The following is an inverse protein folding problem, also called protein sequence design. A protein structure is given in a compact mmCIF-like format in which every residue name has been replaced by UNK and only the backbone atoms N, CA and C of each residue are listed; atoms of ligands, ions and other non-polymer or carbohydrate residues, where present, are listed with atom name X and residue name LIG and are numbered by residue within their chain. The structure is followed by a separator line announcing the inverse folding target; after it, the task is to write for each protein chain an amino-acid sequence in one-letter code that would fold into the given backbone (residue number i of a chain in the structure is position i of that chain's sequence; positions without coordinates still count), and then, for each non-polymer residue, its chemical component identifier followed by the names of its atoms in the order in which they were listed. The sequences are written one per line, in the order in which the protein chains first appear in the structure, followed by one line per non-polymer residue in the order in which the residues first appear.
data_IF_511661284556
#
_entry.id   IF_511661284556
#
_cell.length_a   1.000
_cell.length_b   1.000
_cell.length_c   1.000
_cell.angle_alpha   90.00
_cell.angle_beta   90.00
_cell.angle_gamma   90.00
#
_symmetry.space_group_name_H-M   'P 1'
#
loop_
_entity.id
_entity.type
_entity.pdbx_description
1 polymer ?
#
# COMPACT_ATOMS: atom_id res chain seq x y z
N UNK A 1 33.23 18.36 -17.91
CA UNK A 1 31.52 19.51 -17.98
C UNK A 1 30.54 19.39 -18.39
N UNK A 2 30.61 18.64 -19.74
CA UNK A 2 29.26 17.97 -20.19
C UNK A 2 29.16 16.63 -19.23
N UNK A 3 29.47 15.59 -18.95
CA UNK A 3 29.04 14.36 -18.08
C UNK A 3 29.07 14.92 -17.02
N UNK A 4 29.59 15.68 -16.15
CA UNK A 4 29.29 16.13 -14.47
C UNK A 4 27.84 16.76 -14.51
N UNK A 5 26.95 17.57 -15.74
CA UNK A 5 25.81 17.41 -15.83
C UNK A 5 24.66 16.33 -15.93
N UNK A 6 25.12 15.84 -16.73
CA UNK A 6 24.48 14.65 -16.98
C UNK A 6 24.56 13.69 -15.44
N UNK A 7 25.46 13.36 -15.03
CA UNK A 7 25.52 12.53 -13.80
C UNK A 7 24.65 13.27 -12.76
N UNK A 8 24.79 14.72 -12.59
CA UNK A 8 23.77 15.20 -11.66
C UNK A 8 22.22 15.10 -11.90
N UNK A 9 21.98 15.31 -13.57
CA UNK A 9 20.25 14.89 -14.05
C UNK A 9 20.24 13.21 -14.24
N UNK A 10 21.29 12.35 -13.63
CA UNK A 10 20.48 11.08 -13.30
C UNK A 10 20.37 10.55 -11.77
N UNK A 11 21.00 11.38 -11.18
CA UNK A 11 20.62 11.55 -9.86
C UNK A 11 19.58 12.08 -9.18
N UNK A 12 19.13 13.37 -9.70
CA UNK A 12 17.77 13.86 -9.59
C UNK A 12 16.80 12.88 -9.76
N UNK A 13 17.00 12.45 -11.46
CA UNK A 13 15.73 11.01 -11.42
C UNK A 13 15.75 9.72 -10.19
N UNK A 14 17.02 9.34 -10.08
CA UNK A 14 17.05 8.49 -8.75
C UNK A 14 16.55 8.79 -7.69
N UNK A 15 16.92 10.00 -7.67
CA UNK A 15 15.69 11.12 -5.86
C UNK A 15 14.39 11.02 -6.55
N UNK A 16 14.24 11.37 -7.00
CA UNK A 16 12.81 11.52 -7.37
C UNK A 16 12.18 9.68 -7.63
N UNK A 17 12.61 9.18 -8.25
CA UNK A 17 12.55 7.59 -7.95
C UNK A 17 12.35 7.02 -6.87
N UNK A 18 12.77 6.96 -5.87
CA UNK A 18 13.19 6.74 -4.33
C UNK A 18 11.77 7.30 -3.66
N UNK A 19 11.58 8.54 -4.08
CA UNK A 19 10.89 9.53 -3.27
C UNK A 19 8.92 9.05 -4.14
N UNK A 20 9.21 8.74 -5.14
CA UNK A 20 7.95 8.44 -5.86
C UNK A 20 7.48 6.84 -4.90
N UNK A 21 8.92 5.63 -5.05
CA UNK A 21 8.34 4.82 -4.38
C UNK A 21 8.02 4.68 -2.79
N UNK A 22 8.73 5.36 -2.00
CA UNK A 22 8.50 5.87 -0.83
C UNK A 22 7.25 6.59 -0.47
N UNK A 23 6.41 7.65 -1.17
CA UNK A 23 5.24 7.91 -1.36
C UNK A 23 4.00 6.64 -1.97
N UNK A 24 4.55 5.87 -2.52
CA UNK A 24 3.82 4.79 -2.76
C UNK A 24 3.13 3.48 -1.63
N UNK A 25 4.71 3.32 -0.74
CA UNK A 25 5.06 2.07 0.02
C UNK A 25 3.98 3.02 1.17
N UNK A 26 4.13 4.25 1.67
CA UNK A 26 3.29 4.78 2.85
C UNK A 26 1.86 4.95 2.53
N UNK A 27 1.20 4.70 1.61
CA UNK A 27 -0.45 4.35 1.19
C UNK A 27 -0.33 3.09 0.66
N UNK A 28 -1.04 2.07 1.31
CA UNK A 28 -0.85 0.41 1.18
C UNK A 28 -2.68 0.66 0.72
N UNK A 29 -3.29 1.16 0.74
CA UNK A 29 -4.88 1.44 0.14
C UNK A 29 -5.04 3.08 -0.06
N UNK A 30 -5.54 2.89 -1.84
CA UNK A 30 -6.71 4.03 -2.04
C UNK A 30 -8.01 4.27 -1.28
N UNK A 31 -8.69 5.36 -1.17
CA UNK A 31 -9.97 5.79 -0.85
C UNK A 31 -10.50 4.54 -1.35
N UNK A 32 -10.96 4.38 -2.63
CA UNK A 32 -12.13 3.26 -2.95
C UNK A 32 -11.57 2.36 -1.97
N UNK A 33 -10.68 0.99 -1.99
CA UNK A 33 -9.74 0.20 -1.39
C UNK A 33 -11.24 0.40 0.10
N UNK A 34 -10.64 1.55 1.29
CA UNK A 34 -10.94 1.94 1.95
C UNK A 34 -12.33 1.57 1.86
N UNK A 35 -13.07 2.70 1.19
CA UNK A 35 -14.56 2.33 1.25
C UNK A 35 -15.48 0.66 0.65
N UNK A 36 -14.94 0.27 -0.27
CA UNK A 36 -14.84 -1.20 -0.18
C UNK A 36 -14.89 -2.39 1.02
N UNK A 37 -13.51 -1.83 1.70
CA UNK A 37 -13.21 -2.60 3.02
C UNK A 37 -14.59 -2.36 4.44
N UNK A 38 -14.78 -1.24 4.17
CA UNK A 38 -15.91 -0.61 4.98
C UNK A 38 -17.26 -0.95 4.54
N UNK A 39 -17.51 -1.02 3.75
CA UNK A 39 -18.92 -2.10 3.10
C UNK A 39 -18.88 -3.31 3.29
N UNK A 40 -17.58 -3.87 2.92
CA UNK A 40 -18.10 -5.38 3.32
C UNK A 40 -17.64 -5.96 4.66
N UNK A 41 -16.93 -4.78 5.41
CA UNK A 41 -16.79 -5.35 6.87
C UNK A 41 -18.26 -4.97 7.43
N UNK A 42 -19.30 -4.06 7.13
CA UNK A 42 -20.36 -3.49 7.65
C UNK A 42 -21.60 -4.65 7.11
N UNK A 43 -21.39 -5.26 5.94
CA UNK A 43 -21.92 -6.19 5.34
C UNK A 43 -21.95 -7.49 6.22
N UNK A 44 -20.70 -8.03 6.24
CA UNK A 44 -20.37 -8.97 7.12
C UNK A 44 -20.70 -9.13 8.50
N UNK A 45 -20.81 -7.36 9.21
CA UNK A 45 -21.42 -7.48 10.08
C UNK A 45 -22.58 -7.64 10.94
N UNK A 46 -23.62 -7.04 9.61
CA UNK A 46 -24.73 -7.11 9.61
C UNK A 46 -25.67 -8.98 9.45
N UNK A 47 -25.08 -9.43 8.73
CA UNK A 47 -25.30 -10.88 8.35
C UNK A 47 -24.77 -11.86 9.57
N UNK A 48 -23.78 -11.41 10.43
CA UNK A 48 -23.67 -12.00 11.42
C UNK A 48 -24.42 -11.79 12.71
N UNK A 49 -25.40 -10.54 12.76
CA UNK A 49 -25.88 -10.04 13.71
C UNK A 49 -27.45 -10.75 13.24
N UNK A 50 -28.18 -10.84 11.69
CA UNK A 50 -28.98 -11.91 11.26
C UNK A 50 -28.97 -13.30 12.16
N UNK A 51 -28.24 -13.57 11.47
CA UNK A 51 -27.70 -15.15 12.06
C UNK A 51 -27.48 -15.83 13.73
N UNK A 52 -27.20 -14.47 14.22
CA UNK A 52 -27.19 -14.82 15.35
C UNK A 52 -28.52 -14.35 15.87
N UNK A 53 -29.60 -13.49 15.72
CA UNK A 53 -31.05 -13.00 15.98
C UNK A 53 -31.94 -14.19 15.85
N UNK A 54 -31.43 -14.67 14.56
CA UNK A 54 -32.37 -16.07 13.88
C UNK A 54 -32.11 -17.40 15.17
N UNK A 55 -30.91 -16.95 15.37
CA UNK A 55 -30.65 -18.54 16.15
C UNK A 55 -31.64 -18.08 17.36
N UNK A 56 -31.32 -17.15 18.06
CA UNK A 56 -31.99 -16.68 19.80
C UNK A 56 -33.45 -17.23 19.27
N UNK A 57 -34.24 -16.47 17.99
CA UNK A 57 -35.67 -16.88 18.01
C UNK A 57 -36.08 -18.18 18.13
N UNK A 58 -35.09 -19.00 17.63
CA UNK A 58 -34.99 -20.65 17.69
C UNK A 58 -34.62 -21.11 19.03
N UNK A 59 -34.07 -20.54 19.42
CA UNK A 59 -33.90 -21.01 21.15
C UNK A 59 -35.09 -20.33 21.86
N UNK A 60 -35.71 -19.35 21.43
CA UNK A 60 -36.80 -18.67 22.48
C UNK A 60 -38.07 -19.46 22.30
N UNK A 61 -38.13 -20.20 20.67
CA UNK A 61 -39.30 -20.96 20.43
C UNK A 61 -39.45 -22.17 21.31
N UNK A 62 -38.08 -22.63 21.54
CA UNK A 62 -37.87 -23.81 22.02
C UNK A 62 -38.11 -23.88 23.94
N UNK A 63 -38.66 -22.59 24.25
CA UNK A 63 -38.51 -22.52 25.68
C UNK A 63 -37.21 -21.88 26.68
N UNK A 64 -35.66 -21.92 25.83
CA UNK A 64 -34.28 -21.31 26.24
C UNK A 64 -34.50 -20.13 26.95
N UNK A 65 -34.31 -19.67 27.55
CA UNK A 65 -34.06 -17.87 27.95
C UNK A 65 -32.90 -17.62 26.85
N UNK A 66 -32.76 -16.62 26.18
CA UNK A 66 -31.83 -15.77 25.82
C UNK A 66 -32.56 -14.68 25.54
N UNK A 67 -31.32 -13.55 25.65
CA UNK A 67 -30.84 -12.13 25.02
C UNK A 67 -30.94 -11.77 24.15
N UNK A 68 -31.91 -11.25 23.47
CA UNK A 68 -32.61 -10.43 22.07
C UNK A 68 -31.94 -9.63 22.03
N UNK A 69 -31.08 -8.66 22.52
CA UNK A 69 -30.14 -7.76 22.68
C UNK A 69 -29.21 -7.70 23.13
N UNK A 70 -28.33 -8.51 22.87
CA UNK A 70 -27.03 -8.41 23.76
C UNK A 70 -25.68 -7.90 23.34
N UNK A 71 -25.80 -6.39 23.84
CA UNK A 71 -24.93 -5.52 23.52
C UNK A 71 -23.97 -5.26 24.39
N UNK A 72 -22.83 -6.69 23.62
CA UNK A 72 -21.53 -6.53 23.76
C UNK A 72 -20.96 -5.78 23.00
N UNK A 73 -20.77 -4.09 23.75
CA UNK A 73 -20.48 -2.93 23.73
C UNK A 73 -19.42 -3.30 23.87
N UNK A 74 -18.37 -3.44 24.74
CA UNK A 74 -16.98 -3.96 25.06
C UNK A 74 -16.12 -4.01 23.59
N UNK A 75 -16.26 -5.33 23.22
CA UNK A 75 -15.82 -6.16 22.18
C UNK A 75 -15.58 -5.94 20.59
N UNK A 76 -17.16 -6.03 20.32
CA UNK A 76 -17.48 -6.09 18.72
C UNK A 76 -18.67 -5.23 18.80
N UNK A 77 -18.87 -3.98 18.80
CA UNK A 77 -20.31 -3.59 18.65
C UNK A 77 -21.39 -3.63 17.63
N UNK A 78 -19.89 -3.68 16.32
CA UNK A 78 -20.66 -3.67 14.91
C UNK A 78 -21.84 -4.34 14.22
N UNK A 79 -22.25 -5.75 14.69
CA UNK A 79 -22.63 -6.51 14.48
C UNK A 79 -24.44 -5.74 15.26
N UNK A 80 -24.16 -4.99 16.46
CA UNK A 80 -25.28 -4.70 17.50
C UNK A 80 -25.57 -3.84 16.34
N UNK A 81 -24.75 -2.47 15.71
CA UNK A 81 -25.23 -1.52 15.35
C UNK A 81 -25.88 -1.19 13.92
N UNK A 82 -25.61 -2.53 13.22
CA UNK A 82 -25.55 -2.81 12.03
C UNK A 82 -27.43 -3.43 12.19
N UNK A 83 -27.70 -4.02 13.21
CA UNK A 83 -29.25 -4.76 14.01
C UNK A 83 -29.45 -3.57 14.01
N UNK A 84 -29.50 -2.25 15.04
CA UNK A 84 -30.60 -1.43 15.15
C UNK A 84 -30.83 -0.23 14.13
N UNK A 85 -29.06 -0.36 13.41
CA UNK A 85 -29.69 1.38 12.61
C UNK A 85 -29.83 0.72 10.83
N UNK A 86 -29.57 -0.67 10.50
CA UNK A 86 -29.22 -1.04 9.44
C UNK A 86 -28.21 -0.91 8.79
N UNK A 87 -27.35 -1.34 7.99
CA UNK A 87 -26.09 -1.52 7.80
C UNK A 87 -26.05 -0.14 6.66
N UNK A 88 -27.01 0.56 5.55
CA UNK A 88 -26.67 1.43 4.92
C UNK A 88 -26.46 2.44 6.21
N UNK A 89 -27.04 2.96 7.34
CA UNK A 89 -26.86 4.01 8.17
C UNK A 89 -25.45 3.84 8.94
N UNK A 90 -25.22 2.77 8.81
CA UNK A 90 -24.10 2.44 9.77
C UNK A 90 -22.62 2.63 8.29
N UNK A 91 -22.53 2.53 7.18
CA UNK A 91 -21.63 2.80 6.39
C UNK A 91 -21.64 3.69 5.59
N UNK A 92 -22.60 4.69 5.75
CA UNK A 92 -23.02 5.83 5.62
C UNK A 92 -22.04 7.17 7.02
N UNK A 93 -22.64 6.68 8.04
CA UNK A 93 -21.82 7.34 8.90
C UNK A 93 -20.25 7.12 9.21
N UNK A 94 -19.40 6.01 8.83
CA UNK A 94 -18.01 5.45 9.02
C UNK A 94 -17.41 5.90 7.88
N UNK A 95 -18.19 6.25 6.64
CA UNK A 95 -17.35 7.02 5.23
C UNK A 95 -18.28 8.51 5.46
N UNK A 96 -18.60 9.18 6.28
CA UNK A 96 -18.69 10.30 6.31
C UNK A 96 -17.50 11.23 6.07
N UNK A 97 -16.18 11.07 6.43
CA UNK A 97 -14.81 11.66 6.40
C UNK A 97 -13.94 10.55 5.28
N UNK A 98 -14.53 9.83 4.38
CA UNK A 98 -13.75 9.49 3.84
C UNK A 98 -12.56 10.13 2.51
N UNK A 99 -13.25 11.43 2.57
CA UNK A 99 -12.21 12.40 2.10
C UNK A 99 -11.02 12.76 2.91
N UNK A 100 -10.55 12.73 3.91
CA UNK A 100 -9.54 12.44 4.80
C UNK A 100 -8.80 11.80 4.26
N UNK A 101 -9.32 10.54 3.38
CA UNK A 101 -7.87 9.53 2.62
C UNK A 101 -7.64 9.96 1.96
N UNK A 102 -6.88 9.96 1.73
CA UNK A 102 -5.60 10.34 0.06
C UNK A 102 -6.40 9.52 -0.93
N UNK A 103 -6.65 9.86 -1.68
CA UNK A 103 -7.52 9.00 -3.40
C UNK A 103 -6.57 7.98 -3.25
N UNK A 104 -5.21 7.81 -3.48
CA UNK A 104 -3.91 6.98 -3.35
C UNK A 104 -4.31 6.31 -4.87
N UNK A 105 -3.20 5.11 -4.93
CA UNK A 105 -3.65 4.07 -6.55
C UNK A 105 -4.00 2.90 -5.75
N UNK A 106 -4.55 2.15 -6.72
CA UNK A 106 -5.54 0.96 -6.98
C UNK A 106 -4.32 -0.08 -6.38
N UNK A 107 -4.20 -1.35 -5.43
CA UNK A 107 -3.42 -2.69 -5.19
C UNK A 107 -2.75 -2.96 -6.78
N UNK A 108 -3.20 -2.92 -7.73
CA UNK A 108 -2.86 -3.35 -8.87
C UNK A 108 -1.91 -2.46 -9.75
N UNK A 109 -2.36 -0.89 -9.57
CA UNK A 109 -1.70 -0.12 -10.42
C UNK A 109 -0.46 0.43 -9.24
N UNK A 110 -0.23 0.00 -8.12
CA UNK A 110 0.54 0.36 -7.09
C UNK A 110 1.65 -1.01 -7.26
N UNK A 111 1.05 -2.00 -7.07
CA UNK A 111 2.47 -3.38 -7.59
C UNK A 111 2.76 -3.28 -8.86
N UNK A 112 2.14 -2.74 -10.20
CA UNK A 112 2.34 -2.35 -10.96
C UNK A 112 3.83 -1.33 -11.40
N UNK A 113 3.10 0.21 -10.35
CA UNK A 113 3.98 0.75 -10.30
C UNK A 113 5.79 0.77 -9.95
N UNK A 114 5.20 0.03 -8.39
CA UNK A 114 6.41 -0.14 -7.88
C UNK A 114 7.32 -1.26 -8.77
N UNK A 115 7.17 -2.43 -9.09
CA UNK A 115 7.64 -2.97 -10.00
C UNK A 115 8.51 -2.12 -11.23
N UNK A 116 7.65 -1.59 -11.57
CA UNK A 116 8.30 -0.30 -12.81
C UNK A 116 9.37 0.99 -12.11
N UNK A 117 9.24 0.73 -11.31
CA UNK A 117 9.98 2.00 -10.53
C UNK A 117 11.40 1.08 -9.92
N UNK A 118 11.33 -0.05 -9.85
CA UNK A 118 12.21 -0.90 -9.13
C UNK A 118 13.11 -1.25 -11.10
N UNK A 119 12.99 -1.67 -11.89
CA UNK A 119 13.68 -1.57 -12.66
C UNK A 119 13.93 -0.27 -13.33
N UNK A 120 13.47 0.88 -13.46
CA UNK A 120 13.95 1.96 -13.82
C UNK A 120 15.05 2.38 -12.62
N UNK A 121 15.12 2.11 -11.75
CA UNK A 121 16.17 2.77 -10.75
C UNK A 121 17.40 1.37 -11.06
N UNK A 122 17.15 0.61 -11.20
CA UNK A 122 18.31 -0.65 -11.56
C UNK A 122 19.27 0.07 -13.02
N UNK A 123 18.23 0.25 -14.08
CA UNK A 123 18.86 0.99 -15.25
C UNK A 123 19.49 2.20 -15.37
N UNK A 124 18.58 3.10 -14.23
CA UNK A 124 19.35 4.69 -13.75
C UNK A 124 20.73 4.54 -13.45
N UNK A 125 20.16 3.45 -11.98
CA UNK A 125 21.77 3.45 -11.85
C UNK A 125 23.15 2.97 -12.42
N UNK A 126 22.96 1.89 -13.04
CA UNK A 126 23.67 1.61 -14.42
C UNK A 126 24.53 2.98 -14.93
N UNK A 127 23.41 3.31 -15.08
CA UNK A 127 23.34 4.95 -16.56
C UNK A 127 24.68 5.43 -15.45
N UNK A 128 24.26 5.78 -14.17
CA UNK A 128 25.10 6.53 -13.26
C UNK A 128 26.64 5.69 -13.62
N UNK A 129 26.60 4.67 -12.85
CA UNK A 129 28.40 3.91 -12.67
C UNK A 129 28.50 4.09 -14.61
N UNK A 130 28.16 3.89 -15.63
CA UNK A 130 28.81 4.28 -16.80
C UNK A 130 29.03 5.48 -17.09
N UNK A 131 28.66 6.60 -16.75
CA UNK A 131 28.73 7.89 -16.48
C UNK A 131 29.96 8.05 -15.43
N UNK A 132 30.22 7.64 -14.50
CA UNK A 132 31.25 7.87 -13.56
C UNK A 132 32.44 7.38 -14.36
N UNK A 133 32.56 6.00 -14.82
CA UNK A 133 33.60 5.59 -15.65
C UNK A 133 34.07 6.23 -16.75
N UNK A 134 33.39 7.28 -17.19
CA UNK A 134 34.01 7.92 -18.64
C UNK A 134 34.34 9.29 -17.72
N UNK A 135 34.02 9.72 -16.54
CA UNK A 135 34.49 11.03 -15.78
C UNK A 135 35.69 10.50 -15.59
N UNK A 136 35.91 9.54 -15.11
CA UNK A 136 37.36 9.11 -14.37
C UNK A 136 38.26 8.37 -15.39
N UNK A 137 37.78 7.81 -16.92
CA UNK A 137 38.82 8.08 -18.14
C UNK A 137 39.12 9.05 -18.69
N UNK A 138 38.41 10.06 -18.25
CA UNK A 138 38.51 11.89 -18.92
C UNK A 138 39.65 12.47 -17.73
N UNK A 139 39.72 11.48 -16.26
CA UNK A 139 40.47 12.64 -15.64
C UNK A 139 39.85 13.12 -14.70
N UNK A 140 38.11 13.23 -15.11
CA UNK A 140 37.23 13.76 -14.07
C UNK A 140 37.08 12.94 -12.74
N UNK A 141 37.55 13.53 -11.39
CA UNK A 141 37.28 12.62 -10.11
C UNK A 141 35.60 12.78 -10.03
N UNK A 142 34.92 11.31 -10.11
CA UNK A 142 33.64 11.64 -9.43
C UNK A 142 33.55 10.81 -8.09
N UNK A 143 32.92 11.37 -7.03
CA UNK A 143 32.84 10.45 -5.93
C UNK A 143 31.23 9.70 -6.10
N UNK A 144 31.06 8.54 -5.99
CA UNK A 144 29.97 7.94 -5.93
C UNK A 144 29.31 7.54 -4.97
N UNK A 145 27.54 7.55 -4.81
CA UNK A 145 27.01 7.58 -3.98
C UNK A 145 27.42 7.01 -3.22
N UNK A 146 27.12 6.72 -1.64
CA UNK A 146 26.99 5.85 -0.56
C UNK A 146 25.31 4.78 -0.52
N UNK A 147 24.72 5.21 -0.97
CA UNK A 147 23.53 4.54 -1.12
C UNK A 147 23.24 4.08 -2.28
N UNK A 148 24.21 3.80 -3.13
CA UNK A 148 24.19 2.72 -4.52
C UNK A 148 24.13 1.91 -4.08
N UNK A 149 23.83 1.01 -5.32
CA UNK A 149 23.35 -0.46 -4.93
C UNK A 149 25.00 -1.21 -5.56
N UNK A 150 25.43 -1.82 -4.71
CA UNK A 150 26.35 -2.94 -4.97
C UNK A 150 26.47 -3.55 -6.69
N UNK A 151 25.04 -4.09 -6.59
CA UNK A 151 25.45 -4.54 -8.14
C UNK A 151 25.26 -3.65 -9.90
N UNK A 152 24.93 -2.25 -9.13
CA UNK A 152 25.20 -0.90 -9.98
C UNK A 152 26.45 -1.01 -10.18
N UNK A 153 27.37 -0.96 -9.20
CA UNK A 153 29.05 -0.49 -9.16
C UNK A 153 29.85 -1.62 -9.81
N UNK A 154 29.22 -2.78 -9.24
CA UNK A 154 30.34 -4.15 -9.48
C UNK A 154 29.69 -4.61 -10.93
N UNK A 155 28.51 -4.38 -11.32
CA UNK A 155 28.03 -4.91 -12.37
C UNK A 155 27.60 -6.21 -12.15
N UNK A 156 26.58 -7.19 -12.50
CA UNK A 156 26.27 -8.23 -12.23
C UNK A 156 27.84 -8.98 -12.55
N UNK A 157 28.41 -9.98 -12.14
CA UNK A 157 29.52 -10.70 -12.43
C UNK A 157 29.03 -11.61 -13.31
N UNK A 158 28.90 -12.30 -14.08
CA UNK A 158 28.87 -13.28 -15.11
C UNK A 158 29.09 -14.25 -14.19
N UNK A 159 28.86 -15.03 -13.92
CA UNK A 159 29.68 -16.28 -13.02
C UNK A 159 29.95 -17.29 -13.87
N UNK A 160 31.15 -17.23 -13.94
CA UNK A 160 31.96 -17.99 -14.61
C UNK A 160 32.18 -18.84 -14.01
N UNK A 161 31.33 -20.42 -13.79
CA UNK A 161 31.46 -21.13 -13.59
C UNK A 161 32.59 -21.83 -13.88
N UNK A 162 33.10 -22.90 -13.30
CA UNK A 162 34.56 -23.20 -13.50
C UNK A 162 34.31 -24.55 -14.70
#
# INVERSE_FOLDING_TARGET
MAVLKKIEAVRARIRALKNERTALEAQPRSRDAVREKVVATVTAWHERARQRHARNLRQLAHGHHVSLLDLNLADDAGPTWTLMLGPEAVQRALLQDIDCVPEGVSAEARAARLEAISKELEAVEAEEEVLIVQAEVNGERVWRRGDASPAAIFGAIPAHSP
#
